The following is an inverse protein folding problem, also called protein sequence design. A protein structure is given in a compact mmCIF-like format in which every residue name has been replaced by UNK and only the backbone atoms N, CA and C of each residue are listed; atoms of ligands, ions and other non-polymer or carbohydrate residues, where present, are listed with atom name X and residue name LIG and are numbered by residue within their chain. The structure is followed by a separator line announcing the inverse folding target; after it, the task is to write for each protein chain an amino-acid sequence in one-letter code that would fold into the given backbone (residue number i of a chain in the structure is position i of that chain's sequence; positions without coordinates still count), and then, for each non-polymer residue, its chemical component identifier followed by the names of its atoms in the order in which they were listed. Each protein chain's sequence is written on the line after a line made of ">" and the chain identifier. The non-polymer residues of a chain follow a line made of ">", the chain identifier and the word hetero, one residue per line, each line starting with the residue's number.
data_IF_561857527104
#
_entry.id   IF_561857527104
#
_cell.length_a   1.000
_cell.length_b   1.000
_cell.length_c   1.000
_cell.angle_alpha   90.00
_cell.angle_beta   90.00
_cell.angle_gamma   90.00
#
_symmetry.space_group_name_H-M   'P 1'
#
loop_
_entity.id
_entity.type
_entity.pdbx_description
1 polymer ?
#
# COMPACT_ATOMS: atom_id res chain seq x y z
N UNK A 1 -12.37 9.11 13.16
CA UNK A 1 -11.38 9.10 13.64
C UNK A 1 -10.33 10.16 12.31
N UNK A 2 -8.95 10.76 12.62
CA UNK A 2 -8.41 11.42 11.82
C UNK A 2 -7.53 11.03 11.06
N UNK A 3 -7.53 9.39 11.14
CA UNK A 3 -6.76 8.75 10.20
C UNK A 3 -7.35 7.34 10.15
N UNK A 4 -7.30 6.85 8.63
CA UNK A 4 -7.84 5.62 8.00
C UNK A 4 -6.98 4.90 7.67
N UNK A 5 -7.40 3.14 7.54
CA UNK A 5 -6.61 2.22 7.39
C UNK A 5 -6.55 2.18 5.80
N UNK A 6 -5.38 2.32 5.17
CA UNK A 6 -5.30 1.50 3.84
C UNK A 6 -4.62 0.30 3.43
N UNK A 7 -4.66 -0.57 2.35
CA UNK A 7 -3.55 -1.25 1.57
C UNK A 7 -2.75 -0.67 0.80
N UNK A 8 -1.47 -1.23 0.64
CA UNK A 8 -0.36 -1.37 -0.04
C UNK A 8 -0.61 -2.22 -0.73
N UNK A 9 -0.81 -1.86 -2.06
CA UNK A 9 -1.01 -3.46 -2.82
C UNK A 9 0.67 -3.59 -3.87
N UNK A 10 0.97 -4.47 -3.86
CA UNK A 10 1.83 -4.99 -4.68
C UNK A 10 1.63 -4.88 -6.11
N UNK A 11 2.06 -3.81 -6.88
CA UNK A 11 2.20 -3.93 -8.05
C UNK A 11 2.37 -4.85 -9.32
N UNK A 12 3.77 -5.90 -8.74
CA UNK A 12 3.79 -7.24 -9.59
C UNK A 12 2.67 -8.63 -9.22
N UNK A 13 1.32 -7.69 -8.84
CA UNK A 13 -0.04 -9.14 -9.33
C UNK A 13 -0.09 -10.09 -8.27
N UNK A 14 0.84 -10.11 -7.40
CA UNK A 14 1.75 -11.31 -6.59
C UNK A 14 -0.59 -11.54 -5.23
N UNK A 15 -0.65 -10.42 -4.96
CA UNK A 15 -2.18 -9.94 -4.25
C UNK A 15 -1.32 -9.95 -2.52
N UNK A 16 0.14 -9.86 -2.37
CA UNK A 16 0.73 -9.38 -1.20
C UNK A 16 0.84 -7.64 -0.96
N UNK A 17 0.01 -7.43 0.51
CA UNK A 17 -0.56 -6.50 0.64
C UNK A 17 0.27 -5.66 1.87
N UNK A 18 0.68 -4.46 2.49
CA UNK A 18 1.15 -4.03 3.70
C UNK A 18 -0.13 -3.51 4.07
N UNK A 19 -0.27 -3.29 5.47
CA UNK A 19 -1.56 -2.33 6.08
C UNK A 19 -0.94 -1.36 6.63
N UNK A 20 -1.06 0.24 6.10
CA UNK A 20 -0.83 1.47 6.70
C UNK A 20 -2.06 2.49 7.06
N UNK A 21 -1.83 3.27 7.78
CA UNK A 21 -2.49 4.31 8.32
C UNK A 21 -2.41 5.39 7.64
N UNK A 22 -3.32 6.40 7.10
CA UNK A 22 -3.37 7.31 6.38
C UNK A 22 -4.49 8.52 6.98
N UNK A 23 -3.73 9.53 6.76
CA UNK A 23 -4.68 10.88 7.25
C UNK A 23 -5.91 10.77 5.88
N UNK A 24 -7.34 11.13 6.66
CA UNK A 24 -8.02 11.32 5.99
C UNK A 24 -7.90 12.26 4.86
N UNK A 25 -7.64 13.51 4.82
CA UNK A 25 -7.33 14.73 4.35
C UNK A 25 -5.87 14.29 3.40
N UNK A 26 -4.84 13.70 3.50
CA UNK A 26 -4.21 13.62 2.19
C UNK A 26 -4.78 13.32 1.06
N UNK A 27 -4.13 14.06 0.23
CA UNK A 27 -5.35 14.30 -1.33
C UNK A 27 -4.18 13.22 -2.25
N UNK A 28 -2.94 13.11 -1.32
CA UNK A 28 -2.27 12.03 -2.07
C UNK A 28 -2.18 10.94 -2.35
N UNK A 29 -2.08 10.17 -2.78
CA UNK A 29 -2.08 8.44 -2.71
C UNK A 29 -0.50 7.76 -2.70
N UNK A 30 -0.45 7.30 -1.04
CA UNK A 30 0.70 6.61 -1.19
C UNK A 30 1.18 5.57 -2.10
N UNK A 31 2.77 5.49 -2.64
CA UNK A 31 3.56 4.75 -3.52
C UNK A 31 4.67 4.67 -3.16
N UNK A 32 5.08 3.47 -2.69
CA UNK A 32 6.34 3.24 -2.05
C UNK A 32 7.21 2.12 -2.51
N UNK A 33 8.66 2.08 -2.70
CA UNK A 33 9.08 0.42 -2.95
C UNK A 33 9.40 0.23 -2.01
N UNK A 34 8.45 -1.22 -1.65
CA UNK A 34 9.00 -2.30 -0.93
C UNK A 34 9.19 -3.34 -1.11
N UNK A 35 9.75 -4.17 -0.67
CA UNK A 35 10.12 -5.48 -0.24
C UNK A 35 8.99 -6.75 -0.36
N UNK A 36 8.22 -6.82 -1.82
CA UNK A 36 7.38 -8.34 -1.98
C UNK A 36 8.38 -9.71 -1.94
N UNK A 37 7.75 -9.98 -0.84
CA UNK A 37 8.66 -11.52 -0.57
C UNK A 37 8.01 -13.13 -1.65
N UNK A 38 7.10 -12.26 -2.03
CA UNK A 38 6.42 -13.64 -3.36
C UNK A 38 7.40 -13.57 -4.43
N UNK A 39 7.84 -12.37 -4.85
CA UNK A 39 9.10 -12.41 -6.26
C UNK A 39 10.10 -12.06 -5.61
N UNK A 40 10.75 -11.60 -3.92
CA UNK A 40 12.08 -11.55 -3.87
C UNK A 40 12.88 -10.47 -4.14
N UNK A 41 11.86 -9.73 -4.43
CA UNK A 41 12.56 -7.79 -5.14
C UNK A 41 11.62 -6.90 -4.42
N UNK A 42 12.23 -5.64 -3.86
CA UNK A 42 11.76 -4.88 -4.18
C UNK A 42 10.74 -4.17 -5.53
N UNK A 43 9.65 -3.58 -5.00
CA UNK A 43 8.81 -3.25 -6.30
C UNK A 43 7.76 -1.93 -5.57
N UNK A 44 7.04 -1.41 -6.26
CA UNK A 44 6.14 -0.61 -6.25
C UNK A 44 5.25 -1.09 -5.35
N UNK A 45 4.77 -0.35 -4.35
CA UNK A 45 3.12 -0.74 -3.75
C UNK A 45 2.42 0.80 -3.92
N UNK A 46 1.05 0.31 -4.31
CA UNK A 46 0.05 1.18 -4.74
C UNK A 46 -0.86 1.48 -3.60
N UNK A 47 -1.66 2.90 -3.06
CA UNK A 47 -2.28 2.77 -2.33
C UNK A 47 -3.79 1.85 -2.71
N UNK A 48 -4.55 0.99 -2.15
CA UNK A 48 -6.12 0.68 -2.37
C UNK A 48 -6.61 1.08 -1.08
N UNK A 49 -8.35 1.33 -1.12
CA UNK A 49 -9.04 1.30 -0.05
C UNK A 49 -9.29 0.01 0.50
N UNK A 50 -9.34 -0.17 1.85
CA UNK A 50 -10.03 -1.24 2.54
C UNK A 50 -11.66 -1.02 2.43
N UNK A 51 -12.31 -2.34 1.88
CA UNK A 51 -13.48 -2.53 1.62
C UNK A 51 -14.28 -2.51 2.93
#
# INVERSE_FOLDING_TARGET
>A
SRTVLVKLVSTAGTGFFYVTSKVRTAERKIARMKYDPRVNKHVLFTEQKIK
#
